data_IF_924348485629
#
_entry.id   IF_924348485629
#
_cell.length_a   1.000
_cell.length_b   1.000
_cell.length_c   1.000
_cell.angle_alpha   90.00
_cell.angle_beta   90.00
_cell.angle_gamma   90.00
#
_symmetry.space_group_name_H-M   'P 1'
#
loop_
_entity.id
_entity.type
_entity.pdbx_description
1 polymer ?
#
# COMPACT_ATOMS: atom_id res chain seq x y z
N UNK A 1 -31.17 -17.87 -22.55
CA UNK A 1 -32.20 -16.90 -22.09
C UNK A 1 -32.06 -15.81 -23.03
N UNK A 2 -31.34 -15.65 -23.35
CA UNK A 2 -30.85 -14.46 -24.59
C UNK A 2 -31.69 -14.82 -25.79
N UNK A 3 -31.55 -16.12 -25.93
CA UNK A 3 -32.22 -16.92 -27.38
C UNK A 3 -34.08 -17.21 -27.13
N UNK A 4 -34.13 -17.55 -25.86
CA UNK A 4 -35.67 -17.66 -25.20
C UNK A 4 -36.58 -16.14 -25.28
N UNK A 5 -35.96 -15.53 -24.54
CA UNK A 5 -36.75 -14.11 -24.46
C UNK A 5 -36.71 -13.58 -26.42
N UNK A 6 -35.32 -13.61 -27.01
CA UNK A 6 -35.98 -13.09 -28.72
C UNK A 6 -36.46 -13.78 -29.06
N UNK A 7 -36.85 -15.14 -29.26
CA UNK A 7 -37.53 -16.15 -29.63
C UNK A 7 -39.12 -15.80 -29.46
N UNK A 8 -39.60 -15.06 -28.09
CA UNK A 8 -41.19 -14.76 -27.68
C UNK A 8 -41.33 -13.15 -27.65
N UNK A 9 -39.96 -12.44 -28.50
CA UNK A 9 -40.26 -10.96 -28.65
C UNK A 9 -40.48 -9.81 -27.67
N UNK A 10 -39.96 -10.92 -26.58
CA UNK A 10 -40.04 -9.90 -24.71
C UNK A 10 -38.58 -9.27 -24.56
N UNK A 11 -38.46 -7.95 -24.39
CA UNK A 11 -36.91 -7.29 -23.82
C UNK A 11 -36.35 -7.89 -22.28
N UNK A 12 -35.49 -8.23 -22.59
CA UNK A 12 -34.48 -8.70 -21.52
C UNK A 12 -34.85 -7.43 -20.39
N UNK A 13 -34.88 -7.60 -18.75
CA UNK A 13 -34.57 -6.65 -18.24
C UNK A 13 -33.41 -6.08 -18.04
N UNK A 14 -33.57 -4.86 -17.76
CA UNK A 14 -31.84 -3.84 -18.32
C UNK A 14 -30.98 -4.48 -17.17
N UNK A 15 -30.86 -5.11 -15.96
CA UNK A 15 -29.85 -5.87 -15.47
C UNK A 15 -29.35 -7.04 -15.66
N UNK A 16 -30.36 -7.96 -16.36
CA UNK A 16 -29.91 -9.29 -17.10
C UNK A 16 -29.17 -9.02 -18.31
N UNK A 17 -29.43 -7.82 -19.29
CA UNK A 17 -28.93 -7.63 -20.07
C UNK A 17 -27.86 -6.34 -19.92
N UNK A 18 -27.32 -6.32 -19.05
CA UNK A 18 -26.24 -5.10 -18.52
C UNK A 18 -25.36 -6.74 -18.00
N UNK A 19 -25.87 -7.70 -17.36
CA UNK A 19 -25.04 -8.84 -17.39
C UNK A 19 -24.80 -9.87 -18.55
N UNK A 20 -25.30 -9.83 -19.50
CA UNK A 20 -25.09 -10.74 -20.56
C UNK A 20 -23.86 -9.81 -21.13
N UNK A 21 -24.08 -8.29 -21.17
CA UNK A 21 -23.50 -7.66 -22.11
C UNK A 21 -21.75 -7.89 -21.52
N UNK A 22 -21.85 -7.22 -20.31
CA UNK A 22 -19.94 -7.90 -19.12
C UNK A 22 -19.62 -9.54 -19.73
N UNK A 23 -20.84 -10.17 -19.47
CA UNK A 23 -20.07 -11.85 -19.90
C UNK A 23 -19.96 -11.61 -21.33
N UNK A 24 -20.27 -11.55 -22.74
CA UNK A 24 -19.51 -10.96 -23.69
C UNK A 24 -18.51 -10.40 -24.01
N UNK A 25 -18.14 -9.03 -23.03
CA UNK A 25 -17.13 -8.40 -23.34
C UNK A 25 -15.96 -9.21 -22.29
N UNK A 26 -16.31 -9.62 -21.39
CA UNK A 26 -15.09 -10.64 -20.64
C UNK A 26 -14.62 -11.72 -21.57
N UNK A 27 -15.67 -12.43 -22.43
CA UNK A 27 -15.40 -13.76 -23.00
C UNK A 27 -14.89 -13.34 -24.45
N UNK A 28 -14.79 -12.15 -24.97
CA UNK A 28 -14.45 -11.79 -26.31
C UNK A 28 -13.15 -12.34 -26.33
N UNK A 29 -12.76 -12.68 -27.49
CA UNK A 29 -11.56 -13.07 -27.81
C UNK A 29 -10.17 -11.50 -27.90
N UNK A 30 -11.33 -10.60 -28.07
CA UNK A 30 -10.52 -9.13 -28.00
C UNK A 30 -9.88 -8.90 -26.86
N UNK A 31 -11.00 -9.05 -25.91
CA UNK A 31 -10.57 -8.79 -24.50
C UNK A 31 -9.74 -10.34 -23.99
N UNK A 32 -9.46 -10.70 -24.42
CA UNK A 32 -8.52 -11.94 -23.87
C UNK A 32 -7.44 -11.60 -24.47
N UNK A 33 -6.93 -11.23 -25.67
CA UNK A 33 -5.66 -10.72 -26.26
C UNK A 33 -5.48 -9.19 -25.79
N UNK A 34 -6.21 -8.50 -25.86
CA UNK A 34 -6.10 -6.89 -25.50
C UNK A 34 -5.96 -6.50 -23.48
N UNK A 35 -6.69 -7.57 -22.96
CA UNK A 35 -6.63 -7.31 -21.21
C UNK A 35 -4.82 -7.90 -20.67
N UNK A 36 -4.40 -8.87 -21.15
CA UNK A 36 -2.90 -9.25 -20.23
C UNK A 36 -2.11 -8.18 -21.51
N UNK A 37 -2.25 -7.30 -23.01
CA UNK A 37 -1.30 -6.65 -23.28
C UNK A 37 -1.16 -4.94 -22.66
N UNK A 38 -2.39 -4.93 -22.32
CA UNK A 38 -2.45 -3.46 -21.46
C UNK A 38 -2.13 -3.62 -19.74
N UNK A 39 -2.19 -4.76 -19.21
CA UNK A 39 -1.93 -4.89 -17.90
C UNK A 39 -0.18 -4.70 -17.59
N UNK A 40 0.22 -5.48 -19.03
CA UNK A 40 2.02 -5.84 -19.39
C UNK A 40 2.42 -4.28 -19.66
N UNK A 41 1.37 -3.27 -20.68
CA UNK A 41 1.79 -1.80 -21.03
C UNK A 41 1.99 -1.09 -19.64
N UNK A 42 0.84 -1.51 -18.99
CA UNK A 42 1.07 -0.88 -17.70
C UNK A 42 2.05 -1.06 -16.42
N UNK A 43 2.26 -2.00 -16.66
CA UNK A 43 3.19 -2.89 -15.67
C UNK A 43 4.25 -1.87 -16.01
N UNK A 44 4.73 -2.39 -17.38
CA UNK A 44 6.03 -1.83 -17.93
C UNK A 44 6.24 -0.07 -18.10
N UNK A 45 5.53 1.04 -18.30
CA UNK A 45 4.82 2.34 -17.88
C UNK A 45 5.68 2.39 -16.52
N UNK A 46 4.85 1.45 -15.90
CA UNK A 46 5.05 2.01 -14.06
C UNK A 46 6.45 1.91 -13.46
N UNK A 47 7.22 0.79 -13.90
CA UNK A 47 8.43 0.05 -14.03
C UNK A 47 9.24 1.29 -14.29
N UNK A 48 8.94 1.84 -16.08
CA UNK A 48 10.20 2.72 -16.66
C UNK A 48 10.00 3.91 -15.33
N UNK A 49 8.31 4.38 -14.70
CA UNK A 49 8.53 5.47 -14.27
C UNK A 49 8.72 5.53 -13.07
N UNK A 50 9.09 4.18 -12.14
CA UNK A 50 9.29 3.87 -10.57
C UNK A 50 11.12 4.01 -11.18
N UNK A 51 11.64 3.25 -12.27
CA UNK A 51 13.15 3.43 -11.80
C UNK A 51 14.20 5.03 -12.30
N UNK A 52 12.99 6.15 -12.88
CA UNK A 52 13.41 6.94 -12.50
C UNK A 52 13.84 7.94 -11.60
N UNK A 53 14.75 8.37 -10.64
CA UNK A 53 14.67 9.20 -8.90
C UNK A 53 13.28 10.19 -8.59
N UNK A 54 13.09 10.77 -10.24
CA UNK A 54 11.83 12.00 -9.82
C UNK A 54 10.75 10.93 -9.81
N UNK A 55 10.80 9.88 -10.58
CA UNK A 55 9.18 9.11 -10.70
C UNK A 55 9.16 8.18 -9.66
N UNK A 56 10.08 7.68 -8.81
CA UNK A 56 10.30 6.84 -7.50
C UNK A 56 10.12 7.66 -6.76
N UNK A 57 10.25 8.39 -5.89
CA UNK A 57 10.32 10.25 -5.39
C UNK A 57 8.48 10.22 -5.34
N UNK A 58 8.45 10.84 -6.76
CA UNK A 58 6.78 11.18 -6.61
C UNK A 58 5.84 9.96 -6.11
N UNK A 59 6.29 8.82 -6.44
CA UNK A 59 5.05 7.68 -5.97
C UNK A 59 5.71 7.34 -4.18
N UNK A 60 6.88 7.10 -4.30
CA UNK A 60 6.75 6.61 -2.39
C UNK A 60 5.95 7.84 -1.67
N UNK A 61 5.97 9.02 -2.02
CA UNK A 61 5.75 10.28 -1.53
C UNK A 61 3.89 10.39 -1.49
N UNK A 62 3.38 9.58 -2.34
CA UNK A 62 2.00 9.47 -2.48
C UNK A 62 1.53 8.09 -2.04
N UNK A 63 2.59 6.67 -1.88
CA UNK A 63 2.04 5.86 -0.94
C UNK A 63 2.02 5.94 0.60
N UNK A 64 3.22 7.13 1.26
CA UNK A 64 3.03 7.76 2.77
C UNK A 64 2.06 8.19 2.47
N UNK A 65 1.22 8.91 1.46
CA UNK A 65 -0.08 10.10 2.24
C UNK A 65 -1.17 8.85 2.06
N UNK A 66 -1.41 7.49 1.56
CA UNK A 66 -2.14 6.31 1.07
C UNK A 66 -2.75 6.26 2.90
N UNK A 67 -4.14 6.76 3.32
CA UNK A 67 -4.48 6.25 5.02
C UNK A 67 -4.25 4.66 4.87
N UNK A 68 -3.39 4.16 6.12
CA UNK A 68 -3.46 2.88 6.49
C UNK A 68 -1.92 2.21 6.17
N UNK A 69 -1.72 2.63 4.80
CA UNK A 69 -0.54 1.88 4.36
C UNK A 69 0.26 2.29 4.26
N UNK A 70 0.22 4.04 3.66
CA UNK A 70 1.40 4.93 4.57
C UNK A 70 1.93 4.89 5.96
N UNK A 71 1.04 4.55 6.74
CA UNK A 71 1.38 4.71 8.31
C UNK A 71 2.38 3.69 8.21
N UNK A 72 1.82 2.40 7.87
CA UNK A 72 2.43 0.80 7.61
C UNK A 72 3.92 1.00 7.51
N UNK A 73 3.86 1.22 6.07
CA UNK A 73 5.19 1.09 5.47
C UNK A 73 6.22 2.59 6.14
N UNK A 74 5.81 3.67 6.70
CA UNK A 74 6.67 4.60 7.42
C UNK A 74 7.05 3.92 8.84
N UNK A 75 6.21 3.32 9.21
CA UNK A 75 6.53 2.51 10.30
C UNK A 75 7.43 1.39 10.37
N UNK A 76 7.23 0.58 9.51
CA UNK A 76 7.89 -0.44 9.33
C UNK A 76 9.36 -0.13 9.00
N UNK A 77 9.44 1.17 7.99
CA UNK A 77 10.61 1.79 7.88
C UNK A 77 11.54 2.20 8.73
N UNK A 78 10.96 3.00 9.49
CA UNK A 78 11.04 3.36 11.26
C UNK A 78 11.87 1.96 11.94
N UNK A 79 11.06 0.95 11.83
CA UNK A 79 11.46 -0.37 12.84
C UNK A 79 12.40 -0.73 12.08
N UNK A 80 13.27 -0.71 10.84
CA UNK A 80 14.10 -1.20 10.11
C UNK A 80 15.03 -0.06 10.54
N UNK A 81 15.06 0.64 10.72
CA UNK A 81 16.17 1.94 10.75
C UNK A 81 16.43 2.10 12.19
N UNK A 82 15.91 1.91 12.95
CA UNK A 82 15.95 1.46 14.54
C UNK A 82 16.63 0.05 15.16
N UNK A 83 16.35 -0.38 14.46
CA UNK A 83 17.22 -1.76 14.64
C UNK A 83 18.80 -1.74 13.48
N UNK A 84 18.47 -1.55 12.73
CA UNK A 84 19.77 -1.60 11.93
C UNK A 84 20.97 -0.55 12.62
N UNK A 85 20.32 0.66 13.20
CA UNK A 85 21.10 1.95 13.93
C UNK A 85 21.23 0.76 14.86
N UNK A 86 20.00 0.21 16.29
CA UNK A 86 21.21 -0.47 17.23
C UNK A 86 21.75 -1.22 17.42
N UNK A 87 21.97 -2.36 15.85
CA UNK A 87 22.92 -3.24 16.00
C UNK A 87 24.04 -2.81 15.43
N UNK A 88 24.21 -1.74 14.78
CA UNK A 88 25.71 -1.24 14.14
C UNK A 88 26.45 -0.63 15.34
N UNK A 89 25.24 0.54 16.27
CA UNK A 89 26.25 0.98 17.02
C UNK A 89 26.87 0.23 18.17
N UNK A 90 25.83 -1.26 18.39
CA UNK A 90 26.16 -1.95 19.26
C UNK A 90 28.06 -2.67 19.21
N UNK A 91 27.98 -2.59 17.64
CA UNK A 91 29.36 -3.15 17.42
C UNK A 91 30.10 -2.33 17.09
N UNK A 92 30.26 -1.31 17.32
CA UNK A 92 31.12 0.21 17.45
C UNK A 92 31.35 0.20 16.44
N UNK A 93 30.28 0.28 15.07
CA UNK A 93 30.15 0.70 14.40
C UNK A 93 30.09 2.59 14.24
N UNK A 94 30.59 3.46 13.59
CA UNK A 94 30.35 4.80 13.85
C UNK A 94 28.74 5.40 13.36
N UNK A 95 28.12 6.56 13.86
CA UNK A 95 26.61 6.54 13.74
C UNK A 95 26.85 7.23 11.72
N UNK A 96 28.07 8.06 11.52
CA UNK A 96 27.86 8.09 9.95
C UNK A 96 27.53 6.65 9.61
N UNK A 97 28.51 5.69 9.48
CA UNK A 97 28.93 4.49 8.69
C UNK A 97 27.21 3.70 8.83
N UNK A 98 26.75 4.07 10.00
CA UNK A 98 25.36 3.56 10.18
C UNK A 98 24.14 3.83 9.51
N UNK A 99 24.23 4.87 9.29
CA UNK A 99 23.12 5.61 9.01
C UNK A 99 23.62 5.72 7.06
N UNK A 100 24.77 5.44 6.56
CA UNK A 100 24.49 4.76 5.25
C UNK A 100 24.15 3.70 4.87
N UNK A 101 24.36 2.53 5.69
CA UNK A 101 24.08 0.85 6.05
C UNK A 101 22.24 0.84 6.06
N UNK A 102 22.14 1.88 6.55
CA UNK A 102 20.48 2.13 6.83
C UNK A 102 20.09 3.26 5.70
N UNK A 103 20.33 3.65 4.86
CA UNK A 103 20.20 4.58 3.60
C UNK A 103 20.00 3.35 2.27
N UNK A 104 21.17 1.94 2.48
CA UNK A 104 21.34 1.14 1.55
C UNK A 104 19.68 -0.05 1.87
N UNK A 105 19.69 -0.02 2.91
CA UNK A 105 18.48 -1.10 3.87
C UNK A 105 17.09 -0.52 3.11
N UNK A 106 17.13 0.53 3.61
CA UNK A 106 15.60 1.62 2.81
C UNK A 106 15.16 1.41 1.54
N UNK A 107 13.82 1.07 1.85
CA UNK A 107 13.22 1.20 0.18
C UNK A 107 12.62 2.36 0.41
N UNK A 108 11.76 3.57 1.03
CA UNK A 108 11.76 4.50 0.53
C UNK A 108 12.33 5.75 0.02
N UNK A 109 12.59 6.08 -0.93
CA UNK A 109 13.24 7.52 -1.11
C UNK A 109 12.84 8.76 -0.58
N UNK A 110 11.86 8.81 0.34
CA UNK A 110 11.77 9.71 0.76
C UNK A 110 12.42 9.82 2.34
N UNK A 111 12.40 8.70 3.03
CA UNK A 111 13.20 8.54 4.14
C UNK A 111 15.06 8.12 3.58
N UNK A 112 15.13 7.98 2.58
CA UNK A 112 16.73 7.80 2.06
C UNK A 112 17.18 9.40 1.83
N UNK A 113 16.41 10.26 1.24
CA UNK A 113 16.95 11.61 1.50
C UNK A 113 16.74 12.16 2.73
N UNK A 114 16.14 11.87 4.01
CA UNK A 114 16.02 12.24 5.13
C UNK A 114 17.49 12.26 5.48
N UNK A 115 17.96 10.82 5.26
CA UNK A 115 18.70 10.43 5.92
C UNK A 115 20.55 11.07 5.59
N UNK A 116 20.24 11.02 4.43
CA UNK A 116 21.43 11.36 3.08
C UNK A 116 22.05 12.97 3.65
N UNK A 117 20.35 13.61 4.16
CA UNK A 117 21.03 15.17 4.50
C UNK A 117 21.25 15.17 6.30
N UNK A 118 20.82 13.71 6.80
CA UNK A 118 20.99 14.12 8.05
C UNK A 118 22.90 13.59 8.24
N UNK A 119 22.90 12.45 7.15
CA UNK A 119 24.91 12.47 7.37
C UNK A 119 25.29 13.27 7.00
N UNK A 120 25.45 14.49 5.96
CA UNK A 120 25.78 15.41 5.73
C UNK A 120 26.16 16.58 7.41
N UNK A 121 24.96 16.58 8.05
CA UNK A 121 24.83 17.56 8.91
C UNK A 121 25.66 17.06 10.14
N UNK A 122 25.48 15.45 10.40
CA UNK A 122 26.18 14.85 11.69
C UNK A 122 28.06 15.07 11.43
N UNK A 123 28.06 14.47 9.91
CA UNK A 123 29.53 15.16 9.74
C UNK A 123 30.44 16.30 9.88
N UNK A 124 29.50 17.32 9.88
CA UNK A 124 29.96 18.54 10.57
C UNK A 124 29.77 18.99 11.89
N UNK A 125 29.22 18.03 12.59
CA UNK A 125 29.61 17.56 14.22
C UNK A 125 28.14 18.09 14.81
N UNK A 126 27.03 18.35 13.98
CA UNK A 126 25.87 18.10 14.50
C UNK A 126 25.38 17.47 14.82
N UNK A 127 24.40 16.92 16.48
CA UNK A 127 23.49 15.81 16.98
C UNK A 127 22.91 14.97 15.67
N UNK A 128 22.53 13.95 16.25
CA UNK A 128 21.91 13.24 15.15
C UNK A 128 20.01 13.36 15.38
N UNK A 129 19.67 13.61 16.91
CA UNK A 129 18.70 14.49 16.76
C UNK A 129 18.43 15.18 16.05
N UNK A 130 19.15 16.62 16.08
CA UNK A 130 18.61 17.82 16.03
C UNK A 130 18.95 17.34 14.28
N UNK A 131 19.58 16.74 13.30
CA UNK A 131 19.74 16.43 11.59
C UNK A 131 18.80 15.56 11.43
N UNK A 132 17.92 14.98 12.10
CA UNK A 132 16.79 13.68 11.82
C UNK A 132 15.59 15.25 12.13
N UNK A 133 15.33 16.32 13.18
CA UNK A 133 14.70 16.64 13.39
C UNK A 133 14.27 17.99 11.64
N UNK A 134 15.23 17.94 11.31
CA UNK A 134 15.10 18.26 9.61
C UNK A 134 13.97 17.94 8.38
N UNK A 135 14.23 16.83 8.86
CA UNK A 135 13.12 15.81 7.96
C UNK A 135 11.56 15.94 8.62
N UNK A 136 10.46 16.41 7.77
CA UNK A 136 9.32 16.77 8.34
C UNK A 136 8.48 15.35 8.28
N UNK A 137 9.31 14.40 7.63
CA UNK A 137 8.71 12.64 7.81
C UNK A 137 8.71 11.98 9.25
N UNK A 138 9.77 11.94 9.52
CA UNK A 138 10.85 11.53 11.24
C UNK A 138 9.62 12.02 11.87
N UNK A 139 9.11 11.05 12.98
CA UNK A 139 8.23 11.49 13.91
C UNK A 139 8.64 12.14 15.05
N UNK A 140 8.22 12.97 15.75
CA UNK A 140 8.72 14.06 17.04
C UNK A 140 9.10 12.38 17.93
N UNK A 141 8.42 11.40 18.12
CA UNK A 141 9.00 10.40 19.36
C UNK A 141 10.18 9.98 18.78
N UNK A 142 10.55 9.35 18.01
CA UNK A 142 11.89 8.92 17.29
C UNK A 142 12.64 9.99 17.76
N UNK A 143 12.50 11.13 17.56
CA UNK A 143 13.79 12.43 17.07
C UNK A 143 13.44 12.55 18.60
N UNK A 144 12.89 12.44 20.06
CA UNK A 144 12.94 12.98 21.34
C UNK A 144 13.82 11.79 22.38
N UNK A 145 13.70 10.41 21.10
CA UNK A 145 13.87 9.08 22.37
C UNK A 145 15.75 9.08 21.45
N UNK A 146 15.93 9.38 20.28
CA UNK A 146 17.37 9.56 20.03
C UNK A 146 17.91 10.82 20.94
N UNK A 147 17.39 11.71 21.30
CA UNK A 147 18.32 13.16 22.13
C UNK A 147 18.38 12.57 22.98
N UNK A 148 17.61 11.97 24.09
CA UNK A 148 18.19 11.55 25.37
C UNK A 148 18.97 10.41 25.43
N UNK A 149 19.18 9.54 24.22
CA UNK A 149 20.24 8.57 23.86
C UNK A 149 21.72 9.21 23.94
N UNK A 150 21.11 10.73 23.05
CA UNK A 150 22.97 11.12 22.74
C UNK A 150 22.94 11.70 23.88
N UNK A 151 22.65 12.35 24.66
CA UNK A 151 22.49 12.88 25.84
C UNK A 151 23.09 11.79 26.85
N UNK A 152 22.42 11.14 26.90
CA UNK A 152 22.53 9.72 28.24
C UNK A 152 23.71 8.80 27.71
N UNK A 153 24.73 8.68 26.47
CA UNK A 153 25.30 8.19 26.22
C UNK A 153 24.78 6.54 25.79
N UNK A 154 23.27 5.98 25.67
CA UNK A 154 22.63 4.99 25.81
C UNK A 154 22.12 5.20 24.48
N UNK A 155 22.69 5.61 22.78
CA UNK A 155 21.82 5.89 21.84
C UNK A 155 21.06 4.35 21.33
N UNK A 156 22.28 3.25 21.84
CA UNK A 156 21.77 2.03 20.90
C UNK A 156 20.63 1.49 22.04
N UNK A 157 20.40 1.63 23.25
CA UNK A 157 19.75 1.26 23.87
C UNK A 157 18.18 1.75 23.87
N UNK A 158 18.75 3.39 23.12
CA UNK A 158 16.70 3.60 22.77
C UNK A 158 16.56 3.67 21.79
N UNK A 159 17.73 3.32 20.35
CA UNK A 159 17.40 2.73 19.53
C UNK A 159 16.34 1.41 19.04
N UNK A 160 17.17 0.55 19.58
CA UNK A 160 16.72 -0.93 20.55
C UNK A 160 14.68 -0.75 20.95
N UNK A 161 15.10 -0.36 21.88
CA UNK A 161 13.39 0.15 22.02
C UNK A 161 12.44 0.78 21.37
N UNK A 162 13.15 2.01 20.24
CA UNK A 162 12.15 2.32 19.38
C UNK A 162 12.09 1.42 18.45
N UNK A 163 12.51 -0.01 17.99
CA UNK A 163 12.81 -1.16 16.89
C UNK A 163 11.34 -1.68 17.75
N UNK A 164 11.59 -1.88 18.64
CA UNK A 164 10.61 -3.05 19.56
C UNK A 164 9.28 -2.27 19.54
N UNK A 165 9.55 -0.88 19.75
CA UNK A 165 7.86 -0.33 19.63
C UNK A 165 7.22 -0.01 18.20
N UNK A 166 8.36 0.29 17.16
CA UNK A 166 7.73 0.54 16.11
C UNK A 166 6.99 -0.96 15.32
N UNK A 167 7.86 -2.23 15.77
CA UNK A 167 7.53 -3.49 15.39
C UNK A 167 6.57 -3.59 16.00
N UNK A 168 5.82 -3.26 16.92
CA UNK A 168 4.35 -3.67 17.76
C UNK A 168 3.39 -2.31 16.91
N UNK A 169 4.04 -1.40 16.84
CA UNK A 169 3.03 -0.66 15.80
C UNK A 169 2.81 -1.37 14.23
N UNK A 170 3.58 -2.00 13.92
CA UNK A 170 3.44 -2.45 12.36
C UNK A 170 2.48 -3.95 12.97
N UNK A 171 2.51 -4.52 13.97
CA UNK A 171 1.60 -5.73 14.01
C UNK A 171 0.33 -5.17 14.16
N UNK A 172 -0.03 -4.15 14.88
CA UNK A 172 -1.12 -3.58 15.36
C UNK A 172 -1.64 -3.14 13.82
N UNK A 173 -0.79 -2.50 13.24
CA UNK A 173 -1.43 -1.95 12.08
C UNK A 173 -1.96 -3.04 10.80
N UNK A 174 -0.92 -3.51 10.65
CA UNK A 174 -1.97 -5.11 9.96
C UNK A 174 -2.43 -6.18 10.62
N UNK A 175 -2.44 -5.68 11.72
CA UNK A 175 -3.77 -6.69 12.45
C UNK A 175 -5.16 -5.76 12.07
N UNK A 176 -5.07 -4.17 12.09
CA UNK A 176 -6.41 -3.54 11.46
C UNK A 176 -6.55 -3.69 10.49
N UNK A 177 -5.55 -3.49 9.34
CA UNK A 177 -5.59 -4.16 8.06
C UNK A 177 -6.62 -5.17 7.60
N UNK A 178 -5.93 -5.99 8.82
CA UNK A 178 -6.78 -7.53 7.91
C UNK A 178 -7.96 -7.66 8.99
N UNK A 179 -8.24 -7.12 9.52
CA UNK A 179 -9.92 -6.64 10.05
C UNK A 179 -10.59 -5.77 9.49
N UNK A 180 -10.05 -5.10 8.49
CA UNK A 180 -10.76 -4.04 7.77
C UNK A 180 -11.06 -4.52 6.45
N UNK A 181 -10.53 -5.96 6.10
CA UNK A 181 -10.71 -6.58 4.65
C UNK A 181 -11.57 -7.72 5.10
N UNK A 182 -12.14 -7.93 5.90
CA UNK A 182 -12.94 -9.07 5.90
C UNK A 182 -14.72 -8.44 5.80
N UNK A 183 -14.87 -7.60 5.96
CA UNK A 183 -16.36 -6.56 5.69
C UNK A 183 -16.10 -6.37 4.31
N UNK A 184 -15.13 -6.02 4.24
CA UNK A 184 -14.91 -5.69 2.69
C UNK A 184 -15.30 -6.98 1.26
N UNK A 185 -14.35 -8.24 1.87
CA UNK A 185 -14.81 -9.31 1.28
C UNK A 185 -16.20 -9.68 1.22
N UNK A 186 -16.75 -9.43 2.22
CA UNK A 186 -18.57 -9.89 2.44
C UNK A 186 -18.65 -9.25 1.75
N UNK A 187 -18.80 -7.80 1.70
CA UNK A 187 -19.79 -7.08 0.87
C UNK A 187 -19.46 -6.99 -0.52
N UNK A 188 -18.08 -7.14 -1.25
CA UNK A 188 -17.91 -7.72 -2.14
C UNK A 188 -18.70 -9.08 -3.05
N UNK A 189 -18.34 -9.94 -2.18
CA UNK A 189 -18.83 -11.58 -2.08
C UNK A 189 -20.82 -11.63 -2.22
N UNK A 190 -21.21 -11.06 -1.11
CA UNK A 190 -22.39 -10.72 -1.43
C UNK A 190 -23.13 -9.58 -2.17
N UNK A 191 -22.40 -8.56 -3.02
CA UNK A 191 -22.57 -7.90 -4.22
C UNK A 191 -23.04 -8.57 -5.04
N UNK A 192 -21.80 -9.39 -5.72
CA UNK A 192 -21.67 -10.42 -6.71
C UNK A 192 -22.79 -11.00 -6.71
N UNK A 193 -23.07 -11.90 -5.59
CA UNK A 193 -23.85 -13.43 -5.27
C UNK A 193 -25.10 -12.45 -6.02
N UNK A 194 -25.28 -11.30 -4.67
CA UNK A 194 -26.76 -11.22 -4.66
C UNK A 194 -27.48 -10.25 -6.88
N UNK A 195 -26.17 -10.17 -7.29
CA UNK A 195 -26.30 -9.37 -8.39
C UNK A 195 -26.92 -10.55 -9.63
N UNK A 196 -25.76 -11.54 -9.47
CA UNK A 196 -26.44 -12.83 -10.14
C UNK A 196 -27.65 -13.60 -9.45
N UNK A 197 -27.95 -13.66 -8.47
CA UNK A 197 -29.33 -14.25 -8.14
C UNK A 197 -30.46 -12.92 -8.44
N UNK A 198 -30.37 -11.93 -8.53
CA UNK A 198 -31.47 -10.59 -8.80
C UNK A 198 -31.36 -11.01 -11.14
N UNK A 199 -30.55 -11.42 -11.29
CA UNK A 199 -30.15 -11.36 -12.79
C UNK A 199 -30.67 -12.20 -13.37
N UNK A 200 -31.01 -13.66 -12.51
CA UNK A 200 -31.59 -14.95 -12.74
C UNK A 200 -33.26 -15.07 -12.58
N UNK A 201 -33.24 -14.48 -11.62
CA UNK A 201 -34.71 -14.33 -11.09
C UNK A 201 -35.79 -13.69 -11.80
N UNK A 202 -35.29 -12.30 -11.86
CA UNK A 202 -35.67 -10.84 -12.53
C UNK A 202 -36.43 -11.48 -14.22
N UNK A 203 -35.72 -12.22 -14.96
CA UNK A 203 -36.15 -12.81 -16.60
C UNK A 203 -37.56 -13.84 -16.04
N UNK A 204 -37.34 -14.20 -14.94
CA UNK A 204 -38.69 -15.45 -14.52
C UNK A 204 -39.73 -14.55 -14.08
N UNK A 205 -39.97 -13.44 -13.54
CA UNK A 205 -40.87 -12.97 -12.43
C UNK A 205 -41.34 -12.22 -14.02
N UNK A 206 -40.86 -11.60 -15.17
CA UNK A 206 -41.11 -10.78 -16.17
C UNK A 206 -41.71 -11.85 -17.13
N UNK A 207 -41.57 -12.74 -17.24
CA UNK A 207 -42.39 -13.83 -18.28
C UNK A 207 -43.84 -14.54 -17.48
N UNK A 208 -43.60 -14.37 -16.56
CA UNK A 208 -44.75 -14.99 -15.27
C UNK A 208 -45.57 -13.90 -15.98
N UNK A 209 -45.46 -12.38 -15.47
CA UNK A 209 -46.20 -11.31 -16.28
C UNK A 209 -46.84 -11.16 -17.03
N UNK A 210 -46.02 -11.45 -18.35
CA UNK A 210 -46.24 -11.38 -19.78
C UNK A 210 -47.37 -12.71 -20.05
N UNK A 211 -46.84 -13.84 -19.18
CA UNK A 211 -47.92 -14.61 -19.71
C UNK A 211 -49.54 -15.09 -18.91
N UNK A 212 -49.68 -13.86 -17.70
CA UNK A 212 -50.85 -14.25 -17.15
C UNK A 212 -51.38 -12.62 -17.23
N UNK A 213 -51.35 -11.85 -18.34
CA UNK A 213 -52.35 -10.74 -18.50
C UNK A 213 -52.53 -11.00 -20.41
#
# INVERSE_FOLDING_TARGET
FDEMFKSMGAELPGLTSFMLLLSRIVTSPQFLIISPITVFIGFYLFNMTYSTQSGRRSIDNLVLKIPLFGDLILKSELASMSDTLSTLINSGISIVEALEKCINASSNEIIKIALRRSISLVTQGQELSTSLETAKVIPRLLISMIKIGEETGALSFMLENLSNFYKREVEEAVTVLTKAMEPLVISVVAGIVGTIVIALYLPMFSLITEMGG
#
